data_IF_304312827256
#
_entry.id   IF_304312827256
#
_cell.length_a   1.000
_cell.length_b   1.000
_cell.length_c   1.000
_cell.angle_alpha   90.00
_cell.angle_beta   90.00
_cell.angle_gamma   90.00
#
_symmetry.space_group_name_H-M   'P 1'
#
loop_
_entity.id
_entity.type
_entity.pdbx_description
1 polymer ?
#
# COMPACT_ATOMS: atom_id res chain seq x y z
N UNK A 1 6.79 -9.89 -42.10
CA UNK A 1 6.72 -9.65 -41.62
C UNK A 1 6.05 -9.13 -40.91
N UNK A 2 6.44 -9.71 -40.80
CA UNK A 2 5.72 -8.53 -40.19
C UNK A 2 5.59 -8.44 -39.38
N UNK A 3 5.32 -8.68 -39.03
CA UNK A 3 5.31 -8.31 -38.05
C UNK A 3 5.15 -8.05 -37.74
N UNK A 4 4.71 -8.53 -38.15
CA UNK A 4 4.92 -7.96 -37.49
C UNK A 4 4.76 -7.48 -36.95
N UNK A 5 4.82 -8.33 -36.57
CA UNK A 5 4.39 -7.72 -36.41
C UNK A 5 4.21 -7.71 -35.57
N UNK A 6 4.30 -8.05 -35.34
CA UNK A 6 4.04 -7.38 -35.08
C UNK A 6 3.45 -7.38 -34.56
N UNK A 7 3.76 -7.62 -34.21
CA UNK A 7 3.74 -7.20 -34.12
C UNK A 7 2.92 -6.49 -33.43
N UNK A 8 3.07 -7.31 -33.11
CA UNK A 8 2.84 -7.17 -33.43
C UNK A 8 1.85 -6.63 -32.07
N UNK A 9 2.50 -7.01 -32.24
CA UNK A 9 1.78 -6.52 -32.06
C UNK A 9 1.08 -6.20 -32.21
N UNK A 10 1.30 -6.71 -31.32
CA UNK A 10 0.85 -6.38 -31.48
C UNK A 10 0.79 -6.16 -31.32
N UNK A 11 0.24 -6.13 -31.40
CA UNK A 11 -0.05 -5.60 -31.24
C UNK A 11 -0.17 -4.88 -30.97
N UNK A 12 -0.61 -5.68 -31.54
CA UNK A 12 -1.23 -4.92 -31.81
C UNK A 12 -1.29 -4.87 -31.81
N UNK A 13 -1.43 -4.04 -32.66
CA UNK A 13 -2.03 -3.13 -32.81
C UNK A 13 -3.00 -3.93 -31.64
N UNK A 14 -2.91 -4.42 -31.08
CA UNK A 14 -3.25 -4.36 -30.22
C UNK A 14 -3.60 -3.32 -29.21
N UNK A 15 -4.57 -2.47 -29.00
CA UNK A 15 -4.78 -1.33 -28.36
C UNK A 15 -4.54 -1.81 -27.26
N UNK A 16 -3.36 -0.50 -26.08
CA UNK A 16 -2.91 -0.90 -25.30
C UNK A 16 -3.95 -0.65 -23.72
N UNK A 17 -4.01 -2.10 -23.16
CA UNK A 17 -4.99 -2.17 -22.17
C UNK A 17 -5.16 -0.70 -21.22
N UNK A 18 -6.55 -0.06 -21.01
CA UNK A 18 -6.73 1.07 -20.50
C UNK A 18 -6.25 0.94 -19.27
N UNK A 19 -5.10 1.77 -18.33
CA UNK A 19 -4.94 1.60 -17.00
C UNK A 19 -6.40 1.27 -16.22
N UNK A 20 -5.67 0.66 -15.03
CA UNK A 20 -7.08 0.45 -14.26
C UNK A 20 -7.34 1.97 -13.50
N UNK A 21 -8.78 1.71 -13.46
CA UNK A 21 -9.46 3.17 -13.35
C UNK A 21 -8.86 3.29 -11.56
N UNK A 22 -8.25 4.47 -11.15
CA UNK A 22 -8.62 5.06 -9.97
C UNK A 22 -9.87 4.81 -9.64
N UNK A 23 -9.53 4.02 -7.93
CA UNK A 23 -11.05 4.15 -7.04
C UNK A 23 -11.81 5.20 -7.01
N UNK A 24 -10.83 6.20 -6.26
CA UNK A 24 -11.96 7.52 -5.94
C UNK A 24 -10.91 8.71 -6.43
N UNK A 25 -10.88 8.92 -7.78
CA UNK A 25 -9.75 9.59 -7.79
C UNK A 25 -9.51 11.66 -7.57
N UNK A 26 -11.30 11.86 -7.73
CA UNK A 26 -11.75 12.92 -7.03
C UNK A 26 -11.43 13.73 -6.22
N UNK A 27 -10.84 14.57 -5.72
CA UNK A 27 -10.54 15.38 -4.31
C UNK A 27 -12.16 15.63 -3.47
N UNK A 28 -12.96 16.12 -4.61
CA UNK A 28 -14.29 16.88 -3.85
C UNK A 28 -14.90 15.64 -3.52
N UNK A 29 -14.89 14.88 -3.59
CA UNK A 29 -16.03 13.56 -3.69
C UNK A 29 -15.05 12.18 -2.59
N UNK A 30 -14.81 12.53 -1.66
CA UNK A 30 -14.12 11.25 -0.45
C UNK A 30 -15.34 10.23 -0.33
N UNK A 31 -14.38 8.92 -0.52
CA UNK A 31 -15.70 8.04 -0.13
C UNK A 31 -16.02 7.48 1.45
N UNK A 32 -16.63 6.94 1.38
CA UNK A 32 -17.05 6.80 3.12
C UNK A 32 -15.99 5.10 3.03
N UNK A 33 -15.93 5.03 4.48
CA UNK A 33 -15.66 3.35 4.73
C UNK A 33 -16.13 2.40 4.26
N UNK A 34 -17.53 2.12 4.29
CA UNK A 34 -18.68 1.73 3.03
C UNK A 34 -17.69 1.20 2.11
N UNK A 35 -18.19 2.52 0.91
CA UNK A 35 -17.25 2.71 -0.27
C UNK A 35 -16.56 1.95 -0.35
N UNK A 36 -14.89 2.20 0.23
CA UNK A 36 -13.93 1.62 -0.01
C UNK A 36 -13.73 0.35 0.41
N UNK A 37 -14.39 -0.27 1.49
CA UNK A 37 -14.45 -1.75 1.88
C UNK A 37 -14.89 -2.37 0.53
N UNK A 38 -15.79 -1.91 -0.04
CA UNK A 38 -17.33 -2.41 -0.73
C UNK A 38 -16.04 -2.98 -2.00
N UNK A 39 -14.85 -2.43 -2.45
CA UNK A 39 -13.42 -2.48 -3.05
C UNK A 39 -12.94 -4.04 -3.44
N UNK A 40 -12.93 -3.84 -1.97
CA UNK A 40 -12.08 -5.76 -1.58
C UNK A 40 -12.67 -6.80 -1.50
N UNK A 41 -12.20 -7.60 -2.29
CA UNK A 41 -12.58 -9.21 -2.16
C UNK A 41 -12.91 -9.36 -0.44
N UNK A 42 -13.60 -10.45 -0.31
CA UNK A 42 -13.76 -10.27 1.42
C UNK A 42 -12.62 -10.98 2.34
N UNK A 43 -11.78 -11.97 1.74
CA UNK A 43 -10.90 -12.30 2.46
C UNK A 43 -9.76 -10.89 3.05
N UNK A 44 -9.42 -9.93 1.92
CA UNK A 44 -8.68 -8.86 2.14
C UNK A 44 -9.19 -8.17 2.44
N UNK A 45 -10.86 -7.52 2.65
CA UNK A 45 -11.30 -6.81 3.74
C UNK A 45 -11.15 -7.49 5.01
N UNK A 46 -11.72 -8.74 5.11
CA UNK A 46 -11.08 -9.12 6.59
C UNK A 46 -10.07 -8.79 7.15
N UNK A 47 -8.65 -8.92 6.50
CA UNK A 47 -7.38 -8.84 6.79
C UNK A 47 -7.27 -7.04 7.08
N UNK A 48 -7.71 -6.75 6.04
CA UNK A 48 -7.47 -4.62 6.39
C UNK A 48 -8.28 -4.41 8.06
N UNK A 49 -9.50 -5.15 8.14
CA UNK A 49 -10.02 -4.66 9.27
C UNK A 49 -9.44 -5.49 10.60
N UNK A 50 -8.93 -6.39 10.02
CA UNK A 50 -7.94 -6.71 11.72
C UNK A 50 -6.85 -5.59 11.54
N UNK A 51 -6.22 -5.68 10.66
CA UNK A 51 -4.85 -4.22 10.60
C UNK A 51 -5.76 -2.86 11.15
N UNK A 52 -6.25 -2.43 10.54
CA UNK A 52 -7.35 -1.10 11.26
C UNK A 52 -7.73 -1.37 12.89
N UNK A 53 -8.07 -2.62 13.12
CA UNK A 53 -8.25 -3.15 14.85
C UNK A 53 -6.99 -2.91 15.12
N UNK A 54 -5.79 -3.15 14.61
CA UNK A 54 -4.28 -3.49 15.36
C UNK A 54 -3.96 -1.69 15.72
N UNK A 55 -3.80 -0.82 14.78
CA UNK A 55 -3.45 0.16 14.54
C UNK A 55 -4.22 0.95 15.64
N UNK A 56 -5.31 1.10 15.51
CA UNK A 56 -6.40 2.06 16.70
C UNK A 56 -5.61 1.46 17.64
N UNK A 57 -5.71 0.20 18.19
CA UNK A 57 -5.11 0.15 19.45
C UNK A 57 -3.72 0.29 19.69
N UNK A 58 -2.89 0.55 18.49
CA UNK A 58 -1.82 1.15 18.67
C UNK A 58 -1.94 2.68 19.15
N UNK A 59 -3.22 3.51 19.11
CA UNK A 59 -2.96 4.86 19.38
C UNK A 59 -3.09 5.79 17.85
N UNK A 60 -3.17 5.15 16.90
CA UNK A 60 -3.23 5.65 15.41
C UNK A 60 -4.54 6.20 15.00
N UNK A 61 -4.77 7.50 14.86
CA UNK A 61 -5.59 8.31 14.46
C UNK A 61 -6.23 8.14 12.77
N UNK A 62 -7.18 7.35 12.51
CA UNK A 62 -7.44 7.29 11.09
C UNK A 62 -8.24 8.54 10.73
N UNK A 63 -7.94 8.63 9.49
CA UNK A 63 -8.71 9.38 8.41
C UNK A 63 -8.17 9.41 6.92
N UNK A 64 -9.62 9.54 6.13
CA UNK A 64 -9.24 9.84 4.83
C UNK A 64 -8.48 10.81 4.50
N UNK A 65 -7.49 10.49 3.55
CA UNK A 65 -6.59 11.59 2.72
C UNK A 65 -6.27 11.87 1.37
N UNK A 66 -6.15 12.41 0.68
CA UNK A 66 -6.13 12.92 -0.60
C UNK A 66 -4.98 12.09 -1.45
N UNK A 67 -4.66 11.88 -2.02
CA UNK A 67 -3.05 10.95 -2.49
C UNK A 67 -2.78 11.89 -4.01
N UNK A 68 -3.92 12.19 -4.84
CA UNK A 68 -3.50 12.83 -5.69
C UNK A 68 -4.28 12.30 -6.86
N UNK A 69 -4.60 12.40 -8.26
CA UNK A 69 -5.72 12.03 -8.74
C UNK A 69 -4.83 10.65 -9.62
N UNK A 70 -3.71 10.06 -9.45
CA UNK A 70 -3.14 9.29 -9.31
C UNK A 70 -3.71 7.80 -8.71
N UNK A 71 -3.64 8.32 -7.76
CA UNK A 71 -3.80 7.19 -6.35
C UNK A 71 -5.38 7.56 -5.62
N UNK A 72 -6.06 8.52 -5.46
CA UNK A 72 -7.33 8.91 -4.97
C UNK A 72 -7.06 9.36 -4.08
N UNK A 73 -8.34 8.78 -3.29
CA UNK A 73 -8.42 8.72 -1.34
C UNK A 73 -8.06 7.44 -0.99
N UNK A 74 -7.23 7.54 0.36
CA UNK A 74 -7.00 6.32 1.15
C UNK A 74 -7.20 7.05 2.41
N UNK A 75 -6.42 5.62 2.99
CA UNK A 75 -6.35 5.80 4.79
C UNK A 75 -5.12 6.29 5.03
N UNK A 76 -4.86 7.24 6.05
CA UNK A 76 -4.29 7.97 6.33
C UNK A 76 -3.83 7.43 8.32
N UNK A 77 -2.69 7.05 8.90
CA UNK A 77 -3.05 6.88 10.19
C UNK A 77 -1.79 7.28 10.81
N UNK A 78 -2.00 8.57 11.49
CA UNK A 78 -1.12 9.56 12.16
C UNK A 78 -1.42 8.73 13.74
N UNK A 79 -0.04 8.98 14.05
CA UNK A 79 0.14 8.70 16.00
C UNK A 79 1.32 9.91 16.04
N UNK A 80 0.97 10.18 17.24
CA UNK A 80 1.66 11.80 18.08
C UNK A 80 2.20 12.86 16.41
N UNK A 81 1.49 13.35 15.93
CA UNK A 81 1.85 14.11 14.88
C UNK A 81 2.61 13.59 13.62
N UNK A 82 3.12 12.41 13.91
CA UNK A 82 3.41 11.74 12.30
C UNK A 82 3.07 10.53 11.75
N UNK A 83 3.29 10.79 10.44
CA UNK A 83 2.27 10.01 9.98
C UNK A 83 3.43 8.24 10.22
N UNK A 84 2.16 7.49 10.69
CA UNK A 84 2.60 5.64 10.80
C UNK A 84 2.30 4.95 9.54
N UNK A 85 1.22 5.48 8.41
CA UNK A 85 1.51 4.57 7.45
C UNK A 85 0.51 5.00 7.26
N UNK A 86 -0.26 4.65 5.53
CA UNK A 86 -1.07 4.89 4.53
C UNK A 86 -1.21 3.73 3.95
N UNK A 87 -3.07 3.31 3.54
CA UNK A 87 -3.21 2.16 2.98
C UNK A 87 -4.17 2.55 1.82
N UNK A 88 -3.86 2.00 0.75
CA UNK A 88 -4.38 2.76 -0.18
C UNK A 88 -4.61 1.77 -1.56
N UNK A 89 -5.47 1.96 -2.64
CA UNK A 89 -5.74 1.09 -3.68
C UNK A 89 -4.99 1.38 -4.87
N UNK A 90 -4.41 0.86 -5.28
CA UNK A 90 -3.49 1.40 -6.39
C UNK A 90 -3.31 -0.47 -7.36
N UNK A 91 -4.04 0.38 -8.79
CA UNK A 91 -4.04 -0.55 -9.90
C UNK A 91 -5.07 -1.82 -9.12
N UNK A 92 -6.14 -1.43 -8.01
CA UNK A 92 -7.09 -2.65 -8.12
C UNK A 92 -6.67 -3.23 -6.80
N UNK A 93 -5.43 -3.31 -6.08
CA UNK A 93 -5.10 -3.95 -5.30
C UNK A 93 -4.81 -2.85 -3.84
N UNK A 94 -5.20 -3.74 -2.87
CA UNK A 94 -4.93 -2.78 -1.72
C UNK A 94 -3.23 -3.06 -1.04
N UNK A 95 -2.73 -1.15 -0.85
CA UNK A 95 -0.92 -1.68 -0.53
C UNK A 95 -1.34 -0.81 1.04
N UNK A 96 -0.34 -1.15 2.00
CA UNK A 96 0.19 -0.24 2.52
C UNK A 96 1.65 0.52 2.45
N UNK A 97 1.48 1.63 2.71
CA UNK A 97 2.95 2.07 2.56
C UNK A 97 3.17 2.51 4.02
N UNK A 98 4.44 1.75 3.94
CA UNK A 98 5.36 2.74 5.43
C UNK A 98 6.72 3.68 5.60
N UNK A 99 6.92 4.42 5.76
CA UNK A 99 8.40 4.45 5.72
C UNK A 99 9.25 4.79 6.96
N UNK A 100 10.29 4.13 6.66
CA UNK A 100 11.12 3.75 7.81
C UNK A 100 12.47 4.35 7.97
N UNK A 101 12.61 5.10 9.05
CA UNK A 101 14.24 5.98 9.34
C UNK A 101 15.30 4.35 9.61
N UNK A 102 16.30 4.94 9.81
CA UNK A 102 17.25 4.01 9.99
C UNK A 102 17.38 3.26 11.69
N UNK A 103 16.74 4.12 12.84
CA UNK A 103 16.92 3.06 13.97
C UNK A 103 14.96 2.20 13.54
N UNK A 104 13.93 2.53 12.84
CA UNK A 104 12.82 1.66 12.42
C UNK A 104 13.54 0.47 11.47
N UNK A 105 14.49 0.89 10.23
CA UNK A 105 14.85 -0.42 10.06
C UNK A 105 15.94 -1.19 10.85
N UNK A 106 16.39 -0.99 11.78
CA UNK A 106 17.16 -1.46 12.25
C UNK A 106 16.33 -2.59 13.33
N UNK A 107 15.00 -2.54 13.47
CA UNK A 107 14.21 -3.62 14.43
C UNK A 107 14.09 -3.91 14.06
N UNK A 108 13.77 -4.47 12.02
CA UNK A 108 12.97 -5.61 11.42
C UNK A 108 13.74 -6.60 11.02
N UNK A 109 13.32 -7.47 11.29
CA UNK A 109 14.05 -9.09 11.06
C UNK A 109 13.38 -9.33 9.55
N UNK A 110 14.22 -8.71 8.77
CA UNK A 110 14.08 -8.64 7.64
C UNK A 110 13.83 -10.25 6.55
N UNK A 111 14.64 -11.29 7.44
CA UNK A 111 14.49 -12.70 7.24
C UNK A 111 13.42 -13.40 7.51
N UNK A 112 13.15 -12.57 8.79
CA UNK A 112 11.61 -13.56 8.79
C UNK A 112 10.46 -12.75 7.99
N UNK A 113 10.87 -12.21 6.99
CA UNK A 113 9.71 -11.44 6.26
C UNK A 113 9.26 -12.62 5.06
N UNK A 114 8.22 -12.70 4.76
CA UNK A 114 7.93 -13.48 3.24
C UNK A 114 8.76 -13.15 2.11
N UNK A 115 8.24 -13.60 1.02
CA UNK A 115 8.95 -12.94 -0.15
C UNK A 115 7.99 -12.05 -0.72
N UNK A 116 7.10 -11.58 -0.39
CA UNK A 116 6.25 -10.36 -0.18
C UNK A 116 7.10 -8.89 0.25
N UNK A 117 7.22 -9.03 1.94
CA UNK A 117 8.03 -8.22 2.05
C UNK A 117 9.85 -7.82 2.04
N UNK A 118 9.97 -9.27 1.76
CA UNK A 118 11.57 -9.22 0.61
C UNK A 118 11.45 -8.23 -0.44
N UNK A 119 10.39 -8.44 -1.18
CA UNK A 119 10.23 -7.98 -2.46
C UNK A 119 10.20 -6.18 -2.32
N UNK A 120 9.09 -6.65 -1.27
CA UNK A 120 8.98 -4.85 -0.79
C UNK A 120 10.05 -3.86 -0.64
N UNK A 121 11.24 -4.59 0.15
CA UNK A 121 12.23 -3.92 0.54
C UNK A 121 12.98 -3.77 -0.65
N UNK A 122 13.50 -4.94 -1.73
CA UNK A 122 14.11 -4.72 -2.83
C UNK A 122 13.50 -3.71 -3.42
N UNK A 123 12.31 -3.54 -3.71
CA UNK A 123 11.61 -2.18 -4.47
C UNK A 123 11.37 -1.01 -3.66
N UNK A 124 11.86 -1.21 -2.89
CA UNK A 124 11.81 0.24 -1.58
C UNK A 124 12.36 1.60 -2.42
N UNK A 125 12.25 2.64 -2.39
CA UNK A 125 12.51 3.88 -2.42
C UNK A 125 12.90 5.16 -1.36
N UNK A 126 13.74 5.84 -1.64
CA UNK A 126 13.73 6.98 -0.77
C UNK A 126 15.53 6.89 -0.64
N UNK A 127 16.09 7.31 0.71
CA UNK A 127 17.62 7.17 1.33
C UNK A 127 17.27 6.33 2.35
N UNK A 128 19.16 5.82 2.76
CA UNK A 128 18.69 4.80 4.05
C UNK A 128 18.71 5.56 5.01
N UNK A 129 18.27 6.86 5.36
CA UNK A 129 17.78 7.48 6.33
C UNK A 129 16.25 7.50 6.21
N UNK A 130 15.48 7.17 5.28
CA UNK A 130 14.23 7.49 5.39
C UNK A 130 13.65 6.71 4.28
N UNK A 131 13.52 5.03 4.62
CA UNK A 131 13.01 4.37 3.37
C UNK A 131 11.31 4.08 3.45
N UNK A 132 11.08 3.83 1.70
CA UNK A 132 9.56 3.88 1.95
C UNK A 132 9.51 2.55 1.23
N UNK A 133 8.38 1.65 1.64
CA UNK A 133 8.09 0.58 1.18
C UNK A 133 6.50 0.65 1.13
N UNK A 134 6.49 0.04 -0.37
CA UNK A 134 4.94 -0.33 -0.45
C UNK A 134 4.42 -1.87 -0.80
N UNK A 135 3.68 -2.36 0.38
CA UNK A 135 3.54 -3.76 0.42
C UNK A 135 2.06 -3.96 0.40
N UNK A 136 2.09 -5.14 -0.58
CA UNK A 136 0.69 -5.48 -1.11
C UNK A 136 0.11 -6.33 0.33
N UNK A 137 -1.42 -5.59 0.32
CA UNK A 137 -1.58 -6.76 1.73
C UNK A 137 -3.16 -7.16 1.32
N UNK A 138 -3.32 -7.85 0.24
CA UNK A 138 -4.23 -8.54 -0.01
C UNK A 138 -3.69 -10.29 -0.20
N UNK A 139 -2.54 -10.28 1.04
CA UNK A 139 -2.31 -11.59 1.30
C UNK A 139 -1.43 -11.73 2.62
N UNK A 140 -0.02 -12.93 2.04
CA UNK A 140 1.04 -12.61 3.39
C UNK A 140 1.51 -11.43 4.14
N UNK A 141 1.28 -10.64 2.47
CA UNK A 141 1.94 -9.38 2.87
C UNK A 141 1.27 -8.32 3.70
N UNK A 142 0.13 -8.45 4.49
CA UNK A 142 -0.44 -8.22 5.76
C UNK A 142 0.30 -8.17 7.21
N UNK A 143 0.45 -9.64 6.71
CA UNK A 143 1.67 -9.72 8.24
C UNK A 143 2.71 -9.24 7.98
N UNK A 144 3.49 -9.27 6.90
CA UNK A 144 5.04 -8.28 6.42
C UNK A 144 4.64 -6.79 7.23
N UNK A 145 3.46 -6.30 6.51
CA UNK A 145 3.21 -4.86 7.20
C UNK A 145 3.20 -4.74 8.62
N UNK A 146 2.70 -5.90 9.05
CA UNK A 146 2.35 -5.09 10.25
C UNK A 146 3.45 -5.63 11.01
N UNK A 147 4.58 -6.24 10.65
CA UNK A 147 5.87 -6.73 11.34
C UNK A 147 6.83 -5.30 11.07
N UNK A 148 6.50 -4.72 9.88
CA UNK A 148 7.17 -3.00 9.42
C UNK A 148 6.58 -2.00 10.24
N UNK A 149 5.32 -2.39 11.08
CA UNK A 149 4.65 -1.22 11.79
C UNK A 149 5.02 -0.97 13.34
N UNK A 150 5.30 -2.21 13.44
CA UNK A 150 5.57 -2.84 14.69
C UNK A 150 7.23 -2.41 15.00
N UNK A 151 7.89 -2.38 14.30
CA UNK A 151 9.14 -2.11 13.93
C UNK A 151 9.71 -0.66 14.02
N UNK A 152 8.25 -0.29 13.49
CA UNK A 152 8.41 1.68 13.08
C UNK A 152 8.35 2.06 14.91
N UNK A 153 7.02 1.41 15.11
CA UNK A 153 6.67 1.50 16.57
C UNK A 153 7.56 1.39 18.31
N UNK A 154 8.40 0.60 17.69
CA UNK A 154 9.25 -0.15 18.81
C UNK A 154 10.43 0.91 18.77
N UNK A 155 11.24 1.31 18.01
CA UNK A 155 11.99 2.58 17.39
C UNK A 155 11.97 3.94 18.77
N UNK A 156 10.36 4.29 19.23
CA UNK A 156 9.84 5.63 19.55
C UNK A 156 9.41 5.01 20.63
#
# INVERSE_FOLDING_TARGET
MTMVKVKAKATAPEKPRPAPKVAFPKKAQPPTHAEFAARLPAPVGKRFEVLRTYLQKQGAAEDFYFYGPRTGWGYRHMKDDQSLCSIVLSAGRLVGIVALDAAAQAQVAWNGLSDVGKRARKLAHGTPALLWLDVPLDGVGATDFKALLKAKLARG
#
